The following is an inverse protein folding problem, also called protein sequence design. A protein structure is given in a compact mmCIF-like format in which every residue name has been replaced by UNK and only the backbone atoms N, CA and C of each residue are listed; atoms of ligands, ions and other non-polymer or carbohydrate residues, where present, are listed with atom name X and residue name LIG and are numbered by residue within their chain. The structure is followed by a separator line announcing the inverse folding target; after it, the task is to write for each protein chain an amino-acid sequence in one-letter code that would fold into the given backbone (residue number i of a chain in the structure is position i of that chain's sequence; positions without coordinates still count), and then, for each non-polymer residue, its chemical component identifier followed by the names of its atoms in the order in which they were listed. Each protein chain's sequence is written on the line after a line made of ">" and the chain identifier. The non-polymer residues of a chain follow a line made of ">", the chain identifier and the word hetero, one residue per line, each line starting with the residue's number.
data_IF_410983934280
#
_entry.id   IF_410983934280
#
_cell.length_a   1.000
_cell.length_b   1.000
_cell.length_c   1.000
_cell.angle_alpha   90.00
_cell.angle_beta   90.00
_cell.angle_gamma   90.00
#
_symmetry.space_group_name_H-M   'P 1'
#
loop_
_entity.id
_entity.type
_entity.pdbx_description
1 polymer ?
#
# COMPACT_ATOMS: atom_id res chain seq x y z
N UNK A 1 -23.10 -0.41 4.40
CA UNK A 1 -23.48 0.85 5.31
C UNK A 1 -24.41 1.33 4.42
N UNK A 2 -24.45 2.50 3.23
CA UNK A 2 -25.32 3.44 2.24
C UNK A 2 -26.65 1.99 2.34
N UNK A 3 -26.37 0.75 2.03
CA UNK A 3 -27.44 0.14 1.77
C UNK A 3 -28.94 -0.25 2.63
N UNK A 4 -28.24 -0.13 4.15
CA UNK A 4 -28.43 -0.23 5.45
C UNK A 4 -29.62 0.91 5.92
N UNK A 5 -28.42 1.86 5.36
CA UNK A 5 -29.14 3.61 5.75
C UNK A 5 -30.17 3.27 4.95
N UNK A 6 -30.54 3.15 3.53
CA UNK A 6 -31.59 3.08 2.78
C UNK A 6 -32.66 2.46 2.59
N UNK A 7 -32.62 1.28 3.14
CA UNK A 7 -33.41 0.48 4.02
C UNK A 7 -34.34 0.72 5.19
N UNK A 8 -33.84 1.20 6.04
CA UNK A 8 -34.00 1.59 7.51
C UNK A 8 -34.75 3.36 7.53
N UNK A 9 -34.08 4.18 6.65
CA UNK A 9 -34.16 5.46 6.64
C UNK A 9 -34.42 6.39 5.73
N UNK A 10 -35.05 5.65 4.29
CA UNK A 10 -34.56 6.15 2.95
C UNK A 10 -34.07 7.25 2.47
N UNK A 11 -34.05 7.86 1.26
CA UNK A 11 -32.96 8.70 1.12
C UNK A 11 -32.99 10.04 1.17
N UNK A 12 -31.81 10.16 2.28
CA UNK A 12 -31.84 11.68 2.98
C UNK A 12 -32.03 12.30 1.67
N UNK A 13 -33.02 13.82 2.22
CA UNK A 13 -32.82 14.84 1.54
C UNK A 13 -31.51 15.44 0.84
N UNK A 14 -30.66 15.21 -0.32
CA UNK A 14 -29.54 15.85 -0.38
C UNK A 14 -29.77 17.81 -0.82
N UNK A 15 -29.30 18.37 0.21
CA UNK A 15 -29.30 19.67 0.05
C UNK A 15 -28.82 20.01 -1.75
N UNK A 16 -29.33 21.61 -2.16
CA UNK A 16 -29.03 22.04 -3.57
C UNK A 16 -27.57 21.63 -3.53
N UNK A 17 -26.96 20.91 -4.64
CA UNK A 17 -25.92 21.42 -4.33
C UNK A 17 -25.05 22.66 -4.90
N UNK A 18 -24.49 23.27 -3.93
CA UNK A 18 -24.13 25.00 -3.78
C UNK A 18 -22.97 24.88 -4.61
N UNK A 19 -23.53 25.33 -6.24
CA UNK A 19 -22.36 25.73 -6.83
C UNK A 19 -22.55 25.26 -8.27
N UNK A 20 -22.96 25.11 -9.35
CA UNK A 20 -22.67 24.55 -10.76
C UNK A 20 -21.68 25.47 -11.07
N UNK A 21 -20.74 25.33 -11.03
CA UNK A 21 -19.39 25.81 -11.59
C UNK A 21 -19.64 25.10 -13.07
N UNK A 22 -19.71 25.46 -13.86
CA UNK A 22 -20.11 25.34 -15.48
C UNK A 22 -19.12 24.47 -15.23
N UNK A 23 -18.92 23.19 -16.11
CA UNK A 23 -18.44 21.91 -16.45
C UNK A 23 -17.40 22.57 -17.19
N UNK A 24 -15.76 22.76 -17.13
CA UNK A 24 -14.86 23.27 -17.63
C UNK A 24 -14.87 21.96 -18.52
N UNK A 25 -14.58 22.50 -20.18
CA UNK A 25 -13.77 21.31 -20.82
C UNK A 25 -12.51 20.33 -20.33
N UNK A 26 -12.18 21.28 -19.72
CA UNK A 26 -10.66 19.81 -18.81
C UNK A 26 -11.18 19.60 -17.63
N UNK A 27 -12.01 19.73 -17.35
CA UNK A 27 -12.86 19.15 -15.74
C UNK A 27 -12.54 17.53 -15.97
N UNK A 28 -12.27 16.44 -15.02
CA UNK A 28 -12.16 15.46 -15.18
C UNK A 28 -13.37 14.69 -15.51
N UNK A 29 -13.07 14.20 -16.54
CA UNK A 29 -14.74 13.02 -16.34
C UNK A 29 -14.42 11.60 -16.22
N UNK A 30 -14.75 10.83 -15.30
CA UNK A 30 -15.22 9.53 -14.84
C UNK A 30 -13.79 9.14 -14.69
N UNK A 31 -13.45 7.46 -14.82
CA UNK A 31 -12.04 6.99 -14.88
C UNK A 31 -11.41 6.52 -16.33
N UNK A 32 -10.65 7.52 -16.36
CA UNK A 32 -10.00 7.07 -17.66
C UNK A 32 -9.14 6.03 -17.77
N UNK A 33 -8.79 5.15 -18.86
CA UNK A 33 -7.79 3.88 -19.18
C UNK A 33 -6.53 3.82 -18.71
N UNK A 34 -6.10 4.63 -18.52
CA UNK A 34 -4.73 5.05 -18.49
C UNK A 34 -4.67 4.78 -16.40
N UNK A 35 -5.86 5.34 -16.37
CA UNK A 35 -5.82 5.12 -14.68
C UNK A 35 -6.23 4.08 -13.97
N UNK A 36 -7.46 3.19 -14.73
CA UNK A 36 -7.59 1.87 -14.51
C UNK A 36 -6.17 1.14 -14.72
N UNK A 37 -5.60 1.52 -15.33
CA UNK A 37 -4.04 0.18 -16.00
C UNK A 37 -3.30 0.64 -14.84
N UNK A 38 -3.17 1.88 -14.55
CA UNK A 38 -1.84 2.25 -13.13
C UNK A 38 -2.61 1.44 -11.96
N UNK A 39 -3.47 1.80 -11.91
CA UNK A 39 -4.01 1.27 -10.69
C UNK A 39 -3.99 -0.57 -10.24
N UNK A 40 -4.38 -1.08 -11.49
CA UNK A 40 -3.97 -2.42 -11.41
C UNK A 40 -2.59 -2.90 -11.30
N UNK A 41 -1.69 -2.08 -12.66
CA UNK A 41 0.04 -2.65 -12.33
C UNK A 41 0.37 -1.85 -10.90
N UNK A 42 0.03 -1.03 -10.24
CA UNK A 42 0.56 -0.60 -8.73
C UNK A 42 -0.14 -1.93 -7.89
N UNK A 43 -1.43 -2.45 -7.71
CA UNK A 43 -2.00 -3.13 -7.06
C UNK A 43 -0.89 -4.77 -7.22
N UNK A 44 -0.57 -5.43 -8.65
CA UNK A 44 0.06 -6.34 -8.99
C UNK A 44 1.74 -5.68 -8.35
N UNK A 45 2.56 -4.70 -8.24
CA UNK A 45 3.80 -4.55 -7.99
C UNK A 45 3.67 -4.52 -6.19
N UNK A 46 2.67 -3.90 -5.71
CA UNK A 46 2.33 -4.09 -4.16
C UNK A 46 2.26 -5.86 -3.84
N UNK A 47 1.53 -6.19 -4.64
CA UNK A 47 1.68 -7.55 -4.15
C UNK A 47 3.23 -8.43 -4.21
N UNK A 48 3.47 -8.07 -5.21
CA UNK A 48 5.11 -8.38 -5.62
C UNK A 48 5.83 -7.71 -4.18
N UNK A 49 6.28 -6.58 -3.81
CA UNK A 49 6.51 -5.74 -2.54
C UNK A 49 6.09 -6.44 -1.52
N UNK A 50 5.20 -6.44 -1.28
CA UNK A 50 4.84 -7.11 0.36
C UNK A 50 5.27 -8.91 0.24
N UNK A 51 4.98 -9.45 -0.65
CA UNK A 51 5.51 -10.47 -0.31
C UNK A 51 7.06 -11.19 -0.39
N UNK A 52 7.67 -10.52 -1.34
CA UNK A 52 8.81 -10.10 -1.32
C UNK A 52 9.53 -9.72 0.04
N UNK A 53 9.25 -8.97 0.29
CA UNK A 53 9.24 -7.90 2.05
C UNK A 53 9.13 -8.95 3.27
N UNK A 54 7.94 -9.44 3.21
CA UNK A 54 7.80 -10.34 4.34
C UNK A 54 8.49 -11.99 3.92
N UNK A 55 9.18 -11.86 2.68
CA UNK A 55 10.28 -13.32 2.14
C UNK A 55 11.47 -12.56 3.36
N UNK A 56 11.90 -11.41 3.14
CA UNK A 56 13.45 -10.74 3.59
C UNK A 56 12.94 -10.70 4.80
N UNK A 57 11.80 -10.37 5.48
CA UNK A 57 11.60 -10.15 7.08
C UNK A 57 11.89 -11.95 7.85
N UNK A 58 11.35 -12.74 7.10
CA UNK A 58 11.23 -13.81 7.70
C UNK A 58 12.84 -14.75 7.22
N UNK A 59 13.49 -14.41 7.14
CA UNK A 59 14.85 -14.44 6.93
C UNK A 59 15.83 -14.10 7.66
N UNK A 60 15.67 -12.25 7.77
CA UNK A 60 16.01 -11.69 8.67
C UNK A 60 15.14 -11.02 9.88
N UNK A 61 14.26 -12.03 10.65
CA UNK A 61 13.34 -11.61 11.42
C UNK A 61 13.83 -10.61 12.65
N UNK A 62 15.25 -9.97 12.96
CA UNK A 62 15.71 -8.99 13.80
C UNK A 62 16.25 -7.90 13.22
N UNK A 63 15.57 -6.82 13.67
CA UNK A 63 15.83 -5.20 13.13
C UNK A 63 16.66 -4.63 14.39
N UNK A 64 17.67 -3.88 13.96
CA UNK A 64 18.99 -3.50 14.85
C UNK A 64 18.70 -1.72 14.56
N UNK A 65 18.88 -0.86 15.49
CA UNK A 65 19.40 0.67 15.22
C UNK A 65 21.22 0.80 15.29
N UNK A 66 21.62 -0.10 15.70
CA UNK A 66 22.91 -0.07 15.76
C UNK A 66 23.96 -0.86 15.18
N UNK A 67 25.19 -0.90 14.70
CA UNK A 67 25.78 -1.12 13.27
C UNK A 67 26.21 -2.58 14.00
N UNK A 68 26.63 -2.73 15.39
CA UNK A 68 27.26 -3.99 16.45
C UNK A 68 25.96 -4.85 15.62
N UNK A 69 24.60 -4.98 15.84
CA UNK A 69 23.97 -6.05 15.96
C UNK A 69 23.56 -7.36 16.85
N UNK A 70 24.14 -6.79 17.99
CA UNK A 70 24.20 -7.66 19.28
C UNK A 70 23.01 -8.54 19.68
N UNK A 71 23.32 -9.63 20.41
CA UNK A 71 22.13 -10.01 21.24
C UNK A 71 21.66 -9.46 22.24
N UNK A 72 20.55 -9.17 22.10
CA UNK A 72 19.10 -8.41 23.30
C UNK A 72 19.43 -6.89 22.93
N UNK A 73 20.00 -6.63 21.79
CA UNK A 73 20.00 -4.81 21.31
C UNK A 73 19.41 -5.26 19.96
N UNK A 74 17.89 -5.83 20.32
CA UNK A 74 17.10 -5.87 18.57
C UNK A 74 16.18 -4.96 19.36
N UNK A 75 15.80 -3.95 17.75
CA UNK A 75 14.49 -3.32 18.17
C UNK A 75 13.33 -3.56 18.17
N UNK A 76 13.23 -4.58 17.00
CA UNK A 76 11.98 -5.46 16.56
C UNK A 76 12.63 -6.54 16.40
N UNK A 77 12.26 -7.62 17.29
CA UNK A 77 11.91 -9.21 16.62
C UNK A 77 11.04 -10.35 15.94
N UNK A 78 11.05 -10.49 14.68
CA UNK A 78 9.37 -11.04 14.48
C UNK A 78 9.35 -12.73 15.10
N UNK A 79 10.22 -13.79 15.40
CA UNK A 79 10.57 -14.86 15.91
C UNK A 79 10.61 -15.01 17.36
N UNK A 80 10.11 -15.88 17.84
CA UNK A 80 10.34 -16.36 19.11
C UNK A 80 11.12 -17.71 19.83
N UNK A 81 11.92 -17.40 19.19
CA UNK A 81 13.32 -18.04 19.18
C UNK A 81 14.26 -17.19 20.18
N UNK A 82 14.67 -17.89 21.10
CA UNK A 82 15.75 -17.99 21.91
C UNK A 82 17.32 -17.79 21.71
N UNK A 83 18.04 -17.40 21.30
CA UNK A 83 19.32 -17.72 20.73
C UNK A 83 20.21 -18.29 21.85
N UNK A 84 20.28 -19.64 21.74
CA UNK A 84 21.57 -20.18 22.75
C UNK A 84 22.70 -19.52 22.53
N UNK A 85 23.49 -18.94 24.11
CA UNK A 85 24.79 -18.63 24.14
C UNK A 85 25.63 -19.67 24.09
N UNK A 86 25.19 -20.88 24.46
CA UNK A 86 26.19 -21.76 24.41
C UNK A 86 26.88 -22.74 23.18
N UNK A 87 26.52 -22.37 22.39
CA UNK A 87 26.91 -22.59 20.67
C UNK A 87 26.96 -21.40 20.13
N UNK A 88 27.36 -21.66 18.40
CA UNK A 88 27.81 -20.70 17.62
C UNK A 88 26.23 -20.89 16.88
N UNK A 89 25.93 -19.70 16.95
CA UNK A 89 24.89 -19.17 16.69
C UNK A 89 24.59 -18.46 15.38
N UNK A 90 24.34 -19.20 13.76
CA UNK A 90 24.45 -17.91 12.70
C UNK A 90 23.24 -17.67 12.55
N UNK A 91 23.40 -16.43 11.63
CA UNK A 91 21.84 -15.35 11.40
C UNK A 91 21.39 -16.53 10.24
N UNK A 92 21.72 -17.51 9.51
CA UNK A 92 20.82 -18.03 8.82
C UNK A 92 19.66 -19.04 9.73
N UNK A 93 20.31 -19.85 10.59
CA UNK A 93 19.52 -20.23 11.72
C UNK A 93 18.14 -19.77 12.39
N UNK A 94 18.25 -18.39 12.31
CA UNK A 94 17.11 -17.76 12.66
C UNK A 94 15.68 -17.80 11.40
N UNK A 95 16.74 -17.89 10.04
CA UNK A 95 15.24 -17.92 9.36
C UNK A 95 14.90 -18.62 9.16
N UNK A 96 13.08 -18.30 8.47
CA UNK A 96 12.29 -19.26 8.50
C UNK A 96 11.25 -19.15 7.47
N UNK A 97 10.95 -20.57 6.36
CA UNK A 97 10.00 -20.69 5.39
C UNK A 97 8.51 -19.74 6.14
N UNK A 98 8.37 -19.18 4.88
CA UNK A 98 7.11 -19.06 4.63
C UNK A 98 6.33 -19.59 3.54
N UNK A 99 5.22 -19.64 3.50
CA UNK A 99 4.30 -20.44 2.78
C UNK A 99 4.23 -19.48 1.48
N UNK A 100 3.93 -20.57 0.03
CA UNK A 100 3.88 -19.79 -0.89
C UNK A 100 2.58 -18.96 -1.70
N UNK A 101 1.87 -19.29 -0.69
CA UNK A 101 0.67 -18.46 -0.54
C UNK A 101 0.80 -17.19 -0.14
N UNK A 102 1.85 -17.03 1.37
CA UNK A 102 2.00 -15.68 1.64
C UNK A 102 3.04 -14.84 0.89
N UNK A 103 4.81 -15.52 1.11
CA UNK A 103 5.75 -15.20 0.18
C UNK A 103 5.80 -15.75 -1.03
N UNK A 104 7.16 -15.41 -1.42
CA UNK A 104 7.28 -15.51 -3.00
C UNK A 104 6.71 -16.97 -3.55
N UNK A 105 6.09 -16.67 -4.43
CA UNK A 105 6.25 -18.24 -5.54
C UNK A 105 7.60 -18.69 -5.87
N UNK A 106 7.34 -20.12 -5.72
CA UNK A 106 8.57 -21.25 -6.29
C UNK A 106 9.17 -21.90 -5.22
N UNK A 107 8.95 -22.29 -3.98
CA UNK A 107 9.27 -23.19 -3.06
C UNK A 107 10.75 -23.45 -2.43
N UNK A 108 11.34 -22.14 -2.98
CA UNK A 108 12.64 -21.98 -2.78
C UNK A 108 13.01 -20.62 -2.04
N UNK A 109 12.89 -20.66 -0.28
CA UNK A 109 13.11 -19.91 0.55
C UNK A 109 14.52 -19.21 0.26
N UNK A 110 14.94 -18.22 -0.25
CA UNK A 110 16.49 -17.38 -0.12
C UNK A 110 16.15 -15.73 0.05
N UNK A 111 17.01 -15.64 0.19
CA UNK A 111 17.26 -14.06 0.61
C UNK A 111 17.28 -13.57 -0.42
N UNK A 112 18.57 -14.00 -1.21
CA UNK A 112 18.76 -13.47 -2.59
C UNK A 112 17.98 -12.78 -3.60
N UNK A 113 16.86 -14.11 -3.54
CA UNK A 113 15.51 -14.02 -5.02
C UNK A 113 14.83 -13.41 -4.15
N UNK A 114 14.35 -12.97 -3.25
CA UNK A 114 13.60 -12.11 -2.26
C UNK A 114 13.90 -10.50 -2.01
N UNK A 115 14.90 -10.28 -2.15
CA UNK A 115 15.81 -9.25 -2.42
C UNK A 115 16.05 -8.51 -3.64
N UNK A 116 15.96 -9.36 -4.75
CA UNK A 116 15.76 -9.00 -5.99
C UNK A 116 14.50 -8.83 -6.87
N UNK A 117 13.76 -9.70 -6.29
CA UNK A 117 12.41 -8.97 -6.69
C UNK A 117 11.97 -8.37 -5.74
N UNK A 118 12.28 -7.62 -4.75
CA UNK A 118 11.70 -6.81 -4.03
C UNK A 118 11.87 -5.11 -4.43
N UNK A 119 13.85 -5.05 -4.81
CA UNK A 119 14.25 -4.14 -5.17
C UNK A 119 13.55 -4.13 -6.88
N UNK A 120 13.32 -4.82 -7.47
CA UNK A 120 13.11 -4.97 -9.11
C UNK A 120 11.73 -4.26 -8.81
N UNK A 121 10.87 -5.04 -8.46
CA UNK A 121 9.21 -4.08 -8.02
C UNK A 121 9.26 -2.86 -7.31
N UNK A 122 10.35 -2.45 -6.59
CA UNK A 122 9.92 -0.74 -5.88
C UNK A 122 10.65 -0.12 -7.24
N UNK A 123 11.56 -0.69 -7.81
CA UNK A 123 11.50 0.02 -8.89
C UNK A 123 10.64 1.01 -9.84
N UNK A 124 9.63 -0.78 -10.13
CA UNK A 124 8.97 -0.87 -10.77
C UNK A 124 7.67 0.09 -10.73
N UNK A 125 6.97 0.26 -8.94
CA UNK A 125 6.34 0.68 -8.47
C UNK A 125 7.01 2.29 -8.20
N UNK A 126 7.72 2.84 -7.94
CA UNK A 126 8.45 4.32 -7.99
C UNK A 126 7.94 4.53 -9.30
N UNK A 127 8.80 4.13 -10.55
CA UNK A 127 8.41 4.71 -11.61
C UNK A 127 7.09 4.72 -12.07
N UNK A 128 6.33 3.60 -12.03
CA UNK A 128 4.48 3.78 -12.25
C UNK A 128 4.03 4.75 -11.26
N UNK A 129 4.03 5.01 -9.78
CA UNK A 129 3.87 6.27 -9.26
C UNK A 129 4.24 7.92 -9.55
N UNK A 130 5.45 8.16 -10.29
CA UNK A 130 5.91 9.23 -10.84
C UNK A 130 5.35 9.18 -12.01
N UNK A 131 4.89 8.50 -12.82
CA UNK A 131 3.98 8.69 -14.25
C UNK A 131 2.55 8.84 -13.78
N UNK A 132 1.60 8.22 -12.79
CA UNK A 132 0.40 8.28 -11.78
C UNK A 132 0.33 9.73 -11.52
N UNK A 133 1.39 10.31 -11.21
CA UNK A 133 1.33 11.49 -10.40
C UNK A 133 1.29 12.45 -11.22
N UNK A 134 2.39 12.50 -12.59
CA UNK A 134 2.51 13.30 -13.80
C UNK A 134 1.13 13.47 -14.10
N UNK A 135 0.39 12.28 -14.98
CA UNK A 135 -0.81 12.03 -15.68
C UNK A 135 -1.90 12.62 -14.53
N UNK A 136 -2.23 12.61 -13.38
CA UNK A 136 -3.47 12.94 -12.38
C UNK A 136 -3.09 15.03 -12.33
N UNK A 137 -1.85 15.28 -12.56
CA UNK A 137 -2.13 16.75 -12.52
C UNK A 137 -1.84 16.93 -14.21
N UNK A 138 -1.41 16.62 -15.46
CA UNK A 138 -1.71 16.95 -16.55
C UNK A 138 -3.15 16.73 -17.03
N UNK A 139 -3.60 15.94 -16.34
CA UNK A 139 -5.36 15.38 -16.64
C UNK A 139 -6.50 16.20 -15.93
N UNK A 140 -6.11 17.11 -15.01
CA UNK A 140 -6.59 17.24 -13.72
C UNK A 140 -7.81 16.31 -12.99
N UNK A 141 -7.06 15.26 -13.02
CA UNK A 141 -7.67 14.04 -12.37
C UNK A 141 -7.37 14.47 -10.86
N UNK A 142 -6.20 14.96 -10.40
CA UNK A 142 -5.97 15.46 -9.67
C UNK A 142 -7.40 16.56 -7.93
N UNK A 143 -7.94 16.93 -8.80
CA UNK A 143 -9.41 17.87 -8.56
C UNK A 143 -10.33 16.96 -8.14
N UNK A 144 -10.55 15.58 -8.63
CA UNK A 144 -11.30 14.25 -7.41
C UNK A 144 -10.99 14.01 -6.58
N UNK A 145 -9.38 14.38 -6.28
CA UNK A 145 -8.58 13.38 -4.68
C UNK A 145 -8.80 14.56 -3.46
N UNK A 146 -8.87 15.31 -3.81
CA UNK A 146 -8.44 17.02 -3.46
C UNK A 146 -9.47 18.06 -2.87
N UNK A 147 -10.39 18.11 -1.94
CA UNK A 147 -11.30 19.18 -2.10
C UNK A 147 -10.72 20.15 -2.57
N UNK A 148 -11.83 21.35 -2.98
CA UNK A 148 -11.10 22.36 -3.76
C UNK A 148 -11.92 23.59 -3.10
N UNK A 149 -12.93 23.27 -2.12
CA UNK A 149 -13.42 23.98 -1.81
C UNK A 149 -14.31 23.25 -0.22
N UNK A 150 -14.15 24.12 0.90
CA UNK A 150 -15.17 23.66 2.07
C UNK A 150 -15.39 23.56 2.02
N UNK A 151 -16.82 23.85 0.90
CA UNK A 151 -18.20 23.56 1.56
C UNK A 151 -18.34 21.86 1.11
N UNK A 152 -17.39 21.58 0.27
CA UNK A 152 -17.52 19.95 0.08
C UNK A 152 -17.75 18.88 1.68
N UNK A 153 -17.10 19.54 2.05
CA UNK A 153 -17.28 19.02 3.83
C UNK A 153 -18.02 18.89 4.34
N UNK A 154 -18.57 20.86 4.57
CA UNK A 154 -20.19 20.97 5.06
C UNK A 154 -21.22 20.06 4.63
N UNK A 155 -21.40 20.20 3.04
CA UNK A 155 -22.73 19.35 2.50
C UNK A 155 -22.11 17.82 2.83
N UNK A 156 -20.82 16.74 2.69
CA UNK A 156 -20.54 15.80 3.04
C UNK A 156 -20.92 15.30 4.07
N UNK A 157 -21.11 16.23 5.61
CA UNK A 157 -21.67 15.87 6.76
C UNK A 157 -23.21 16.01 6.70
N UNK A 158 -23.52 17.13 6.14
CA UNK A 158 -24.74 17.19 6.21
C UNK A 158 -25.58 15.55 5.84
N UNK A 159 -25.34 15.11 4.86
CA UNK A 159 -25.83 13.98 4.32
C UNK A 159 -25.66 12.57 4.99
N UNK A 160 -24.39 12.65 5.81
CA UNK A 160 -23.76 11.77 6.62
C UNK A 160 -25.10 11.56 8.16
N UNK A 161 -25.48 12.72 8.42
CA UNK A 161 -26.07 13.02 9.51
C UNK A 161 -27.72 13.31 9.29
#
# INVERSE_FOLDING_TARGET
>A
MAWAQYFLMGLPSLPESPKVIPESFNDPIGFPVWLRINHFVNFFLMVLLVRSGLSILVDHPRLYWNDHCTLGSEWIRFTPIVVPKDSVWTAKQDSRYLSPWIGLPGFRHTVGIARIWHFLSAFFWLANGLIFVGLLFFTNQWKRLVPVDFQIFLDAWSVQV
#
